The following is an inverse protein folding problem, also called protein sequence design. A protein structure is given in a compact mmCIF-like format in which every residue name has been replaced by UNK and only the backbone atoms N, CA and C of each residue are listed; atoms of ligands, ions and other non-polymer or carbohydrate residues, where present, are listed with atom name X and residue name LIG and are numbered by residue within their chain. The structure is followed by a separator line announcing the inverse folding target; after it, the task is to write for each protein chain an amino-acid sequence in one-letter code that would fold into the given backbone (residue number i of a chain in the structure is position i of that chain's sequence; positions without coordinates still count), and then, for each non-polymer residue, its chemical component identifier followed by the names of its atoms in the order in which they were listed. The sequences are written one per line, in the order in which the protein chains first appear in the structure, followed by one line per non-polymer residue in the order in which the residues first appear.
data_IF_271486995314
#
_entry.id   IF_271486995314
#
_cell.length_a   1.000
_cell.length_b   1.000
_cell.length_c   1.000
_cell.angle_alpha   90.00
_cell.angle_beta   90.00
_cell.angle_gamma   90.00
#
_symmetry.space_group_name_H-M   'P 1'
#
loop_
_entity.id
_entity.type
_entity.pdbx_description
1 polymer ?
2 non-polymer ?
3 water ?
#
# COMPACT_ATOMS: atom_id res chain seq x y z
N UNK A 3 21.15 13.65 13.55
CA UNK A 3 20.37 12.37 13.42
C UNK A 3 20.91 11.51 12.27
N UNK A 5 19.58 8.84 10.93
CA UNK A 5 18.49 8.60 9.98
C UNK A 5 17.31 9.54 10.21
N UNK A 6 16.49 9.71 9.18
CA UNK A 6 15.28 10.53 9.26
C UNK A 6 14.08 9.72 9.77
N UNK A 7 14.28 8.43 10.04
CA UNK A 7 13.15 7.48 10.23
C UNK A 7 12.14 7.92 11.30
N UNK A 8 12.61 8.20 12.51
CA UNK A 8 11.69 8.55 13.59
C UNK A 8 11.03 9.90 13.38
N UNK A 9 11.74 10.82 12.73
CA UNK A 9 11.15 12.11 12.34
C UNK A 9 10.03 11.88 11.32
N UNK A 10 10.29 11.02 10.34
CA UNK A 10 9.27 10.63 9.35
C UNK A 10 8.06 9.94 10.02
N UNK A 11 8.31 9.06 10.97
CA UNK A 11 7.22 8.39 11.70
C UNK A 11 6.28 9.40 12.36
N UNK A 12 6.85 10.36 13.09
CA UNK A 12 6.07 11.42 13.73
C UNK A 12 5.31 12.26 12.69
N UNK A 13 5.98 12.63 11.60
CA UNK A 13 5.36 13.47 10.57
C UNK A 13 4.16 12.77 9.89
N UNK A 14 4.35 11.49 9.55
CA UNK A 14 3.27 10.68 8.94
C UNK A 14 2.07 10.56 9.89
N UNK A 15 2.35 10.30 11.15
CA UNK A 15 1.32 10.23 12.20
C UNK A 15 0.53 11.54 12.28
N UNK A 16 1.25 12.65 12.34
CA UNK A 16 0.63 13.99 12.42
C UNK A 16 -0.16 14.33 11.15
N UNK A 17 0.34 13.92 9.99
CA UNK A 17 -0.37 14.11 8.72
C UNK A 17 -1.76 13.48 8.80
N UNK A 18 -1.84 12.24 9.28
CA UNK A 18 -3.15 11.59 9.39
C UNK A 18 -4.02 12.08 10.54
N UNK A 19 -3.42 12.38 11.68
CA UNK A 19 -4.15 12.93 12.83
C UNK A 19 -4.82 14.26 12.49
N UNK A 20 -4.05 15.17 11.91
CA UNK A 20 -4.56 16.49 11.53
C UNK A 20 -5.56 16.43 10.38
N UNK A 21 -5.30 15.56 9.40
CA UNK A 21 -6.22 15.35 8.30
C UNK A 21 -7.56 14.83 8.81
N UNK A 22 -7.52 13.75 9.59
CA UNK A 22 -8.76 13.21 10.16
C UNK A 22 -9.47 14.19 11.09
N UNK A 23 -8.69 14.95 11.85
CA UNK A 23 -9.25 15.92 12.80
C UNK A 23 -9.74 17.20 12.13
N UNK A 24 -9.55 17.30 10.82
CA UNK A 24 -9.85 18.52 10.05
C UNK A 24 -9.18 19.75 10.67
N UNK A 25 -7.98 19.52 11.20
CA UNK A 25 -7.17 20.59 11.78
C UNK A 25 -6.36 21.23 10.67
N UNK A 26 -7.03 22.08 9.90
CA UNK A 26 -6.51 22.53 8.60
C UNK A 26 -5.26 23.36 8.62
N UNK A 27 -5.14 24.25 9.61
CA UNK A 27 -3.91 25.05 9.70
C UNK A 27 -2.70 24.17 10.06
N UNK A 28 -2.88 23.24 10.99
CA UNK A 28 -1.79 22.31 11.34
C UNK A 28 -1.48 21.34 10.18
N UNK A 29 -2.51 20.90 9.47
CA UNK A 29 -2.32 20.02 8.31
C UNK A 29 -1.57 20.72 7.18
N UNK A 30 -2.01 21.94 6.84
CA UNK A 30 -1.32 22.73 5.81
C UNK A 30 0.15 22.96 6.15
N UNK A 31 0.43 23.22 7.43
CA UNK A 31 1.79 23.53 7.88
C UNK A 31 2.81 22.39 7.71
N UNK A 32 2.33 21.16 7.63
CA UNK A 32 3.23 20.02 7.47
C UNK A 32 3.40 19.62 6.01
N UNK A 33 2.71 20.32 5.11
CA UNK A 33 2.86 20.13 3.68
C UNK A 33 3.92 21.06 3.14
N UNK A 34 4.74 20.54 2.23
CA UNK A 34 5.65 21.38 1.46
C UNK A 34 4.83 22.33 0.60
N UNK A 35 5.34 23.54 0.39
CA UNK A 35 4.67 24.52 -0.46
C UNK A 35 4.44 23.93 -1.86
N UNK A 36 5.39 23.09 -2.28
CA UNK A 36 5.33 22.43 -3.59
C UNK A 36 4.90 20.96 -3.53
N UNK A 37 4.14 20.58 -2.50
CA UNK A 37 3.68 19.18 -2.36
C UNK A 37 3.00 18.68 -3.64
N UNK A 38 3.34 17.46 -4.04
CA UNK A 38 2.68 16.80 -5.16
C UNK A 38 1.88 15.59 -4.68
N UNK A 39 0.57 15.65 -4.92
CA UNK A 39 -0.34 14.55 -4.63
C UNK A 39 -0.67 13.84 -5.92
N UNK A 40 -0.59 12.51 -5.88
CA UNK A 40 -1.02 11.70 -7.02
C UNK A 40 -2.01 10.63 -6.60
N UNK A 41 -3.02 10.44 -7.45
CA UNK A 41 -3.89 9.29 -7.42
C UNK A 41 -3.62 8.49 -8.71
N UNK A 42 -2.63 7.57 -8.67
CA UNK A 42 -2.25 6.87 -9.91
C UNK A 42 -3.40 6.13 -10.61
N UNK A 43 -4.34 5.60 -9.86
CA UNK A 43 -5.49 4.87 -10.42
C UNK A 43 -6.36 5.71 -11.35
N UNK A 44 -6.41 7.02 -11.09
CA UNK A 44 -7.27 7.92 -11.87
C UNK A 44 -6.43 8.84 -12.75
N UNK A 45 -5.11 8.68 -12.71
CA UNK A 45 -4.18 9.59 -13.40
C UNK A 45 -4.41 11.05 -13.02
N UNK A 46 -4.68 11.31 -11.74
CA UNK A 46 -4.87 12.66 -11.24
C UNK A 46 -3.64 13.12 -10.46
N UNK A 47 -3.30 14.39 -10.66
CA UNK A 47 -2.22 15.02 -9.91
C UNK A 47 -2.69 16.38 -9.40
N UNK A 48 -2.37 16.67 -8.14
CA UNK A 48 -2.61 17.98 -7.55
C UNK A 48 -1.28 18.55 -7.05
N UNK A 49 -0.95 19.75 -7.48
CA UNK A 49 0.34 20.36 -7.14
C UNK A 49 0.18 21.62 -6.29
N UNK A 50 0.97 21.68 -5.22
CA UNK A 50 1.00 22.86 -4.35
C UNK A 50 0.17 22.72 -3.09
N UNK A 51 0.64 23.35 -2.01
CA UNK A 51 -0.05 23.31 -0.72
C UNK A 51 -1.48 23.84 -0.77
N UNK A 52 -1.69 24.97 -1.46
CA UNK A 52 -3.01 25.60 -1.55
C UNK A 52 -4.06 24.69 -2.19
N UNK A 53 -3.74 24.14 -3.37
CA UNK A 53 -4.69 23.27 -4.09
C UNK A 53 -4.94 21.97 -3.36
N UNK A 54 -3.89 21.40 -2.76
CA UNK A 54 -4.05 20.15 -2.01
C UNK A 54 -4.89 20.34 -0.74
N UNK A 55 -4.66 21.45 -0.03
CA UNK A 55 -5.50 21.79 1.12
C UNK A 55 -6.97 21.93 0.69
N UNK A 56 -7.18 22.63 -0.42
CA UNK A 56 -8.53 22.84 -0.98
C UNK A 56 -9.22 21.52 -1.33
N UNK A 57 -8.49 20.61 -1.99
CA UNK A 57 -9.00 19.27 -2.34
C UNK A 57 -9.55 18.56 -1.11
N UNK A 58 -8.76 18.56 -0.03
CA UNK A 58 -9.17 17.92 1.21
C UNK A 58 -10.36 18.57 1.91
N UNK A 59 -10.43 19.90 1.85
CA UNK A 59 -11.52 20.67 2.47
C UNK A 59 -12.85 20.56 1.72
N UNK A 60 -12.76 20.48 0.39
CA UNK A 60 -13.94 20.40 -0.46
C UNK A 60 -14.48 18.98 -0.62
N UNK A 61 -13.70 17.99 -0.19
CA UNK A 61 -14.13 16.59 -0.32
C UNK A 61 -15.40 16.36 0.50
N UNK A 62 -16.46 15.86 -0.15
CA UNK A 62 -17.76 15.75 0.53
C UNK A 62 -17.92 14.48 1.36
N UNK A 63 -18.90 14.50 2.27
CA UNK A 63 -19.25 13.33 3.09
C UNK A 63 -18.61 13.36 4.47
N UNK A 64 -19.20 12.63 5.40
CA UNK A 64 -18.67 12.55 6.76
C UNK A 64 -17.59 11.48 6.85
N UNK A 65 -16.49 11.70 6.14
CA UNK A 65 -15.42 10.71 6.09
C UNK A 65 -14.63 10.69 7.37
N UNK A 66 -14.16 9.50 7.75
CA UNK A 66 -13.36 9.29 8.95
C UNK A 66 -12.27 8.27 8.61
N UNK A 67 -11.04 8.55 9.06
CA UNK A 67 -9.89 7.69 8.78
C UNK A 67 -9.32 7.10 10.05
N UNK A 68 -8.91 5.84 9.99
CA UNK A 68 -8.20 5.19 11.09
C UNK A 68 -6.96 4.51 10.51
N UNK A 69 -5.79 4.88 11.03
CA UNK A 69 -4.51 4.29 10.62
C UNK A 69 -4.42 2.86 11.12
N UNK A 70 -4.11 1.93 10.23
CA UNK A 70 -4.01 0.51 10.57
C UNK A 70 -2.56 0.03 10.50
N UNK A 71 -1.76 0.67 9.64
CA UNK A 71 -0.32 0.42 9.59
C UNK A 71 0.40 1.72 9.29
N UNK A 72 1.57 1.90 9.89
CA UNK A 72 2.38 3.06 9.60
C UNK A 72 3.84 2.63 9.63
N UNK A 73 4.43 2.53 8.44
CA UNK A 73 5.85 2.21 8.31
C UNK A 73 6.63 3.46 7.95
N UNK A 74 7.74 3.69 8.65
CA UNK A 74 8.66 4.79 8.36
C UNK A 74 10.03 4.19 8.01
N UNK A 75 10.67 4.75 7.00
CA UNK A 75 11.95 4.23 6.50
C UNK A 75 12.73 5.40 5.91
N UNK A 76 13.67 5.94 6.69
CA UNK A 76 14.37 7.16 6.28
C UNK A 76 13.34 8.26 6.00
N UNK A 77 13.39 8.86 4.79
CA UNK A 77 12.49 9.94 4.43
C UNK A 77 11.17 9.47 3.79
N UNK A 78 10.85 8.17 3.92
CA UNK A 78 9.65 7.61 3.29
C UNK A 78 8.71 6.97 4.30
N UNK A 79 7.41 7.04 4.04
CA UNK A 79 6.43 6.33 4.85
C UNK A 79 5.38 5.61 3.99
N UNK A 80 4.86 4.50 4.52
CA UNK A 80 3.74 3.80 3.91
C UNK A 80 2.70 3.60 4.98
N UNK A 81 1.48 4.06 4.70
CA UNK A 81 0.41 4.05 5.69
C UNK A 81 -0.83 3.41 5.08
N UNK A 82 -1.42 2.44 5.78
CA UNK A 82 -2.74 1.97 5.39
C UNK A 82 -3.78 2.58 6.32
N UNK A 83 -4.94 2.90 5.76
CA UNK A 83 -6.03 3.49 6.53
C UNK A 83 -7.35 2.81 6.19
N UNK A 84 -8.19 2.62 7.20
CA UNK A 84 -9.60 2.32 6.98
C UNK A 84 -10.37 3.63 6.93
N UNK A 85 -11.09 3.85 5.82
CA UNK A 85 -11.93 5.02 5.68
C UNK A 85 -13.38 4.59 5.80
N UNK A 86 -14.15 5.35 6.57
CA UNK A 86 -15.61 5.17 6.59
C UNK A 86 -16.24 6.43 6.01
N UNK A 87 -17.22 6.24 5.13
CA UNK A 87 -17.94 7.36 4.53
C UNK A 87 -19.38 6.95 4.31
N UNK A 88 -20.25 7.37 5.23
CA UNK A 88 -21.63 6.90 5.27
C UNK A 88 -21.63 5.45 5.70
N UNK A 89 -22.28 4.60 4.92
CA UNK A 89 -22.29 3.16 5.18
C UNK A 89 -21.05 2.50 4.58
N UNK A 90 -20.42 3.19 3.63
CA UNK A 90 -19.29 2.64 2.87
C UNK A 90 -18.02 2.53 3.71
N UNK A 91 -17.31 1.41 3.53
CA UNK A 91 -16.02 1.19 4.16
C UNK A 91 -14.99 0.90 3.07
N UNK A 92 -13.95 1.73 3.01
CA UNK A 92 -12.91 1.66 2.00
C UNK A 92 -11.54 1.58 2.68
N UNK A 93 -10.54 1.11 1.93
CA UNK A 93 -9.17 1.04 2.42
C UNK A 93 -8.24 1.88 1.54
N UNK A 94 -7.41 2.69 2.18
CA UNK A 94 -6.41 3.48 1.47
C UNK A 94 -5.02 3.01 1.83
N UNK A 95 -4.12 3.07 0.86
CA UNK A 95 -2.70 2.86 1.10
C UNK A 95 -1.96 4.07 0.53
N UNK A 96 -1.20 4.73 1.39
CA UNK A 96 -0.59 6.01 1.07
C UNK A 96 0.91 5.94 1.25
N UNK A 97 1.65 6.36 0.23
CA UNK A 97 3.09 6.52 0.35
C UNK A 97 3.43 8.01 0.48
N UNK A 98 4.24 8.33 1.50
CA UNK A 98 4.67 9.70 1.71
C UNK A 98 6.16 9.81 1.49
N UNK A 99 6.58 10.94 0.93
CA UNK A 99 8.00 11.29 0.84
C UNK A 99 8.21 12.61 1.57
N UNK A 100 9.27 12.67 2.37
CA UNK A 100 9.56 13.82 3.23
C UNK A 100 10.82 14.53 2.74
N UNK A 101 10.74 15.85 2.60
CA UNK A 101 11.90 16.68 2.29
C UNK A 101 11.89 17.87 3.25
N UNK A 102 13.01 18.07 3.95
CA UNK A 102 13.19 19.17 4.90
C UNK A 102 12.12 19.22 5.99
N UNK A 103 11.75 18.04 6.50
CA UNK A 103 10.78 17.92 7.57
C UNK A 103 9.35 18.22 7.18
N UNK A 104 9.09 18.28 5.88
CA UNK A 104 7.74 18.53 5.35
C UNK A 104 7.34 17.44 4.38
N UNK A 105 6.03 17.19 4.26
CA UNK A 105 5.52 16.21 3.32
C UNK A 105 5.61 16.76 1.89
N UNK A 106 6.43 16.10 1.09
CA UNK A 106 6.78 16.58 -0.24
C UNK A 106 5.99 15.86 -1.33
N UNK A 107 5.78 14.57 -1.14
CA UNK A 107 5.02 13.77 -2.09
C UNK A 107 4.04 12.89 -1.35
N UNK A 108 2.85 12.78 -1.93
CA UNK A 108 1.78 11.92 -1.42
C UNK A 108 1.25 11.13 -2.60
N UNK A 109 1.28 9.80 -2.49
CA UNK A 109 0.73 8.93 -3.51
C UNK A 109 -0.33 8.04 -2.86
N UNK A 110 -1.58 8.22 -3.27
CA UNK A 110 -2.73 7.50 -2.69
C UNK A 110 -3.13 6.33 -3.56
N UNK A 111 -3.41 5.18 -2.94
CA UNK A 111 -4.10 4.08 -3.62
C UNK A 111 -5.36 3.74 -2.84
N UNK A 112 -6.44 3.50 -3.57
CA UNK A 112 -7.74 3.15 -3.00
C UNK A 112 -8.21 1.90 -3.70
N UNK A 113 -7.66 0.74 -3.29
CA UNK A 113 -7.99 -0.51 -3.97
C UNK A 113 -9.44 -0.90 -3.67
N UNK A 114 -10.22 -1.14 -4.73
CA UNK A 114 -11.64 -1.42 -4.59
C UNK A 114 -11.89 -2.90 -4.34
N UNK A 115 -12.86 -3.20 -3.50
CA UNK A 115 -13.31 -4.57 -3.30
C UNK A 115 -13.78 -5.18 -4.62
N UNK A 116 -13.50 -6.46 -4.82
CA UNK A 116 -13.96 -7.19 -6.00
C UNK A 116 -14.23 -8.66 -5.68
N UNK A 117 -14.93 -9.34 -6.59
CA UNK A 117 -15.16 -10.78 -6.49
C UNK A 117 -13.95 -11.54 -7.04
N UNK A 118 -13.45 -12.54 -6.28
CA UNK A 118 -12.27 -13.28 -6.73
C UNK A 118 -12.55 -14.16 -7.94
N UNK A 119 -11.56 -14.29 -8.85
CA UNK A 119 -11.65 -15.19 -10.00
C UNK A 119 -11.70 -16.65 -9.56
N UNK A 120 -12.39 -17.52 -10.32
CA UNK A 120 -12.46 -18.95 -9.94
C UNK A 120 -11.11 -19.66 -10.07
N UNK A 121 -10.99 -20.82 -9.44
CA UNK A 121 -9.81 -21.68 -9.61
C UNK A 121 -8.95 -21.91 -8.38
N UNK A 122 -9.22 -21.17 -7.31
CA UNK A 122 -8.45 -21.31 -6.08
C UNK A 122 -9.32 -21.55 -4.84
N UNK A 123 -10.59 -21.91 -5.08
CA UNK A 123 -11.54 -22.20 -4.00
C UNK A 123 -11.02 -23.26 -3.01
N UNK A 124 -10.30 -24.25 -3.52
CA UNK A 124 -9.75 -25.33 -2.69
C UNK A 124 -8.59 -24.91 -1.83
N UNK A 125 -8.00 -23.76 -2.14
CA UNK A 125 -6.86 -23.26 -1.39
C UNK A 125 -7.19 -22.07 -0.48
N UNK A 126 -8.27 -21.36 -0.80
CA UNK A 126 -8.61 -20.15 -0.04
C UNK A 126 -9.76 -20.36 0.94
N UNK A 127 -9.74 -19.56 1.99
CA UNK A 127 -10.88 -19.42 2.87
C UNK A 127 -11.50 -18.06 2.58
N UNK A 128 -12.83 -18.03 2.48
CA UNK A 128 -13.54 -16.76 2.31
C UNK A 128 -13.81 -16.17 3.68
N UNK A 129 -13.08 -15.12 4.02
CA UNK A 129 -13.11 -14.53 5.35
C UNK A 129 -12.62 -13.07 5.27
N UNK A 130 -13.24 -12.14 6.02
CA UNK A 130 -12.76 -10.75 5.95
C UNK A 130 -11.33 -10.63 6.48
N UNK A 131 -10.61 -9.60 6.01
CA UNK A 131 -9.24 -9.35 6.46
C UNK A 131 -9.19 -8.93 7.94
N UNK A 132 -8.07 -9.24 8.59
CA UNK A 132 -7.90 -8.95 10.02
C UNK A 132 -7.99 -7.45 10.32
N UNK A 133 -7.25 -6.65 9.55
CA UNK A 133 -7.10 -5.21 9.82
C UNK A 133 -7.85 -4.31 8.87
N UNK A 134 -8.00 -4.78 7.63
CA UNK A 134 -8.43 -3.95 6.52
C UNK A 134 -9.92 -4.12 6.27
N UNK A 135 -10.69 -3.05 6.47
CA UNK A 135 -12.17 -3.11 6.48
C UNK A 135 -12.81 -2.65 5.17
N UNK A 136 -13.39 -3.59 4.43
CA UNK A 136 -14.23 -3.28 3.27
C UNK A 136 -15.69 -3.54 3.60
N UNK A 137 -16.60 -2.93 2.83
CA UNK A 137 -18.05 -3.08 3.05
C UNK A 137 -18.55 -4.50 3.29
N UNK B 2 29.15 -5.73 12.52
CA UNK B 2 28.66 -7.10 12.17
C UNK B 2 27.17 -7.28 12.43
N UNK B 3 26.59 -6.37 13.22
CA UNK B 3 25.21 -6.48 13.67
C UNK B 3 24.21 -5.84 12.71
N UNK B 5 20.49 -4.74 11.87
CA UNK B 5 19.22 -4.38 12.48
C UNK B 5 18.10 -5.25 11.91
N UNK B 6 17.03 -5.38 12.71
CA UNK B 6 15.77 -5.98 12.29
C UNK B 6 15.35 -5.42 10.93
N UNK B 7 15.39 -4.09 10.83
CA UNK B 7 14.99 -3.34 9.63
C UNK B 7 15.76 -3.79 8.39
N UNK B 8 17.09 -3.87 8.50
CA UNK B 8 17.87 -4.26 7.33
C UNK B 8 17.67 -5.73 6.94
N UNK B 9 17.45 -6.59 7.95
CA UNK B 9 17.09 -7.99 7.71
C UNK B 9 15.79 -8.10 6.93
N UNK B 10 14.79 -7.35 7.36
CA UNK B 10 13.49 -7.29 6.68
C UNK B 10 13.64 -6.77 5.25
N UNK B 11 14.44 -5.71 5.07
CA UNK B 11 14.68 -5.16 3.74
C UNK B 11 15.21 -6.23 2.78
N UNK B 12 16.25 -6.95 3.21
CA UNK B 12 16.86 -8.00 2.40
C UNK B 12 15.87 -9.12 2.11
N UNK B 13 15.06 -9.47 3.12
CA UNK B 13 14.10 -10.55 2.96
C UNK B 13 12.97 -10.19 2.00
N UNK B 14 12.44 -8.96 2.11
CA UNK B 14 11.40 -8.46 1.20
C UNK B 14 11.89 -8.45 -0.25
N UNK B 15 13.15 -8.03 -0.46
CA UNK B 15 13.74 -8.04 -1.79
C UNK B 15 13.77 -9.47 -2.35
N UNK B 16 14.24 -10.41 -1.53
CA UNK B 16 14.32 -11.82 -1.92
C UNK B 16 12.96 -12.44 -2.21
N UNK B 17 11.96 -12.06 -1.42
CA UNK B 17 10.58 -12.54 -1.61
C UNK B 17 10.10 -12.20 -3.02
N UNK B 18 10.28 -10.94 -3.41
CA UNK B 18 9.85 -10.52 -4.74
C UNK B 18 10.72 -11.05 -5.89
N UNK B 19 12.03 -11.14 -5.65
CA UNK B 19 12.95 -11.69 -6.66
C UNK B 19 12.67 -13.17 -6.95
N UNK B 20 12.48 -13.97 -5.88
CA UNK B 20 12.19 -15.40 -6.05
C UNK B 20 10.77 -15.65 -6.57
N UNK B 21 9.82 -14.82 -6.15
CA UNK B 21 8.46 -14.90 -6.68
C UNK B 21 8.44 -14.60 -8.18
N UNK B 22 9.01 -13.47 -8.57
CA UNK B 22 9.02 -13.11 -9.99
C UNK B 22 9.78 -14.12 -10.83
N UNK B 23 10.82 -14.70 -10.25
CA UNK B 23 11.61 -15.71 -10.92
C UNK B 23 11.01 -17.10 -10.87
N UNK B 24 9.85 -17.24 -10.22
CA UNK B 24 9.22 -18.55 -10.01
C UNK B 24 10.23 -19.56 -9.47
N UNK B 25 11.09 -19.09 -8.57
CA UNK B 25 12.13 -19.91 -7.99
C UNK B 25 11.55 -20.57 -6.74
N UNK B 26 10.80 -21.64 -6.96
CA UNK B 26 9.88 -22.14 -5.93
C UNK B 26 10.53 -22.67 -4.68
N UNK B 27 11.65 -23.38 -4.83
CA UNK B 27 12.36 -23.89 -3.65
C UNK B 27 12.87 -22.74 -2.78
N UNK B 28 13.48 -21.73 -3.41
CA UNK B 28 14.01 -20.58 -2.68
C UNK B 28 12.89 -19.72 -2.09
N UNK B 29 11.80 -19.55 -2.84
CA UNK B 29 10.62 -18.81 -2.36
C UNK B 29 9.99 -19.50 -1.15
N UNK B 30 9.74 -20.81 -1.25
CA UNK B 30 9.20 -21.58 -0.13
C UNK B 30 10.07 -21.49 1.12
N UNK B 31 11.40 -21.48 0.94
CA UNK B 31 12.34 -21.46 2.07
C UNK B 31 12.36 -20.14 2.86
N UNK B 32 11.86 -19.05 2.26
CA UNK B 32 11.77 -17.80 3.00
C UNK B 32 10.41 -17.58 3.68
N UNK B 33 9.49 -18.51 3.51
CA UNK B 33 8.16 -18.41 4.13
C UNK B 33 8.11 -19.21 5.42
N UNK B 34 7.49 -18.64 6.45
CA UNK B 34 7.21 -19.37 7.68
C UNK B 34 6.28 -20.54 7.38
N UNK B 35 6.46 -21.65 8.10
CA UNK B 35 5.57 -22.80 7.88
C UNK B 35 4.10 -22.40 8.04
N UNK B 36 3.84 -21.44 8.93
CA UNK B 36 2.47 -20.98 9.19
C UNK B 36 2.17 -19.60 8.59
N UNK B 37 2.83 -19.29 7.47
CA UNK B 37 2.60 -18.02 6.78
C UNK B 37 1.10 -17.81 6.51
N UNK B 38 0.65 -16.58 6.70
CA UNK B 38 -0.74 -16.23 6.48
C UNK B 38 -0.83 -15.14 5.41
N UNK B 39 -1.58 -15.45 4.35
CA UNK B 39 -1.80 -14.56 3.21
C UNK B 39 -3.22 -14.05 3.20
N UNK B 40 -3.37 -12.75 3.00
CA UNK B 40 -4.70 -12.15 2.85
C UNK B 40 -4.78 -11.34 1.58
N UNK B 41 -5.93 -11.41 0.93
CA UNK B 41 -6.33 -10.48 -0.12
C UNK B 41 -7.58 -9.77 0.39
N UNK B 42 -7.40 -8.63 1.10
CA UNK B 42 -8.55 -7.98 1.72
C UNK B 42 -9.67 -7.57 0.76
N UNK B 43 -9.31 -7.19 -0.47
CA UNK B 43 -10.31 -6.78 -1.47
C UNK B 43 -11.32 -7.87 -1.78
N UNK B 44 -10.87 -9.12 -1.72
CA UNK B 44 -11.70 -10.26 -2.11
C UNK B 44 -12.16 -11.09 -0.90
N UNK B 45 -11.83 -10.64 0.30
CA UNK B 45 -12.01 -11.43 1.51
C UNK B 45 -11.55 -12.88 1.32
N UNK B 46 -10.29 -13.02 0.92
CA UNK B 46 -9.66 -14.34 0.83
C UNK B 46 -8.47 -14.43 1.77
N UNK B 47 -8.28 -15.61 2.34
CA UNK B 47 -7.13 -15.90 3.17
C UNK B 47 -6.56 -17.26 2.78
N UNK B 48 -5.24 -17.36 2.75
CA UNK B 48 -4.58 -18.66 2.63
C UNK B 48 -3.67 -18.84 3.84
N UNK B 49 -3.76 -20.00 4.49
CA UNK B 49 -2.94 -20.28 5.67
C UNK B 49 -2.03 -21.48 5.46
N UNK B 50 -0.78 -21.33 5.87
CA UNK B 50 0.20 -22.41 5.76
C UNK B 50 1.03 -22.28 4.49
N UNK B 51 2.31 -22.60 4.62
CA UNK B 51 3.26 -22.53 3.52
C UNK B 51 2.86 -23.42 2.35
N UNK B 52 2.37 -24.63 2.65
CA UNK B 52 2.02 -25.59 1.60
C UNK B 52 0.93 -25.03 0.66
N UNK B 53 -0.17 -24.57 1.23
CA UNK B 53 -1.27 -24.01 0.43
C UNK B 53 -0.88 -22.73 -0.29
N UNK B 54 -0.10 -21.88 0.37
CA UNK B 54 0.31 -20.61 -0.24
C UNK B 54 1.24 -20.87 -1.43
N UNK B 55 2.15 -21.83 -1.29
CA UNK B 55 3.05 -22.20 -2.38
C UNK B 55 2.25 -22.71 -3.59
N UNK B 56 1.30 -23.61 -3.33
CA UNK B 56 0.42 -24.14 -4.37
C UNK B 56 -0.35 -23.05 -5.11
N UNK B 57 -0.90 -22.09 -4.37
CA UNK B 57 -1.63 -20.95 -4.93
C UNK B 57 -0.77 -20.21 -5.96
N UNK B 58 0.48 -19.94 -5.61
CA UNK B 58 1.41 -19.29 -6.52
C UNK B 58 1.79 -20.15 -7.72
N UNK B 59 1.99 -21.45 -7.49
CA UNK B 59 2.36 -22.39 -8.55
C UNK B 59 1.21 -22.68 -9.53
N UNK B 60 -0.02 -22.69 -9.01
CA UNK B 60 -1.21 -22.97 -9.83
C UNK B 60 -1.73 -21.75 -10.58
N UNK B 61 -1.12 -20.59 -10.36
CA UNK B 61 -1.62 -19.35 -10.95
C UNK B 61 -1.44 -19.29 -12.46
N UNK B 62 -2.54 -19.12 -13.21
CA UNK B 62 -2.53 -19.15 -14.68
C UNK B 62 -2.00 -17.89 -15.33
N UNK B 63 -1.58 -17.99 -16.59
CA UNK B 63 -1.13 -16.84 -17.37
C UNK B 63 0.32 -16.46 -17.16
N UNK B 64 0.78 -15.48 -17.95
CA UNK B 64 2.17 -15.06 -17.95
C UNK B 64 2.32 -13.65 -17.39
N UNK B 65 2.58 -13.57 -16.09
CA UNK B 65 2.67 -12.30 -15.37
C UNK B 65 4.08 -11.92 -15.06
N UNK B 66 4.30 -10.62 -14.81
CA UNK B 66 5.62 -10.09 -14.53
C UNK B 66 5.49 -8.95 -13.55
N UNK B 67 6.38 -8.89 -12.56
CA UNK B 67 6.39 -7.78 -11.62
C UNK B 67 7.73 -7.07 -11.56
N UNK B 68 7.67 -5.78 -11.27
CA UNK B 68 8.85 -4.95 -11.06
C UNK B 68 8.59 -4.13 -9.80
N UNK B 69 9.49 -4.26 -8.83
CA UNK B 69 9.37 -3.50 -7.58
C UNK B 69 9.61 -2.01 -7.87
N UNK B 70 8.70 -1.16 -7.38
CA UNK B 70 8.80 0.30 -7.59
C UNK B 70 9.14 1.05 -6.31
N UNK B 71 8.68 0.52 -5.18
CA UNK B 71 9.05 1.06 -3.87
C UNK B 71 9.25 -0.11 -2.93
N UNK B 72 10.19 0.03 -2.01
CA UNK B 72 10.39 -0.97 -0.97
C UNK B 72 10.77 -0.28 0.34
N UNK B 73 9.84 -0.29 1.29
CA UNK B 73 10.10 0.27 2.61
C UNK B 73 10.21 -0.84 3.64
N UNK B 74 11.19 -0.72 4.54
CA UNK B 74 11.37 -1.65 5.66
C UNK B 74 11.40 -0.87 6.97
N UNK B 75 10.75 -1.40 7.98
CA UNK B 75 10.61 -0.73 9.28
C UNK B 75 10.43 -1.84 10.32
N UNK B 76 11.51 -2.18 11.02
CA UNK B 76 11.48 -3.29 11.98
C UNK B 76 11.13 -4.58 11.27
N UNK B 77 10.09 -5.30 11.74
CA UNK B 77 9.71 -6.57 11.13
C UNK B 77 8.80 -6.38 9.90
N UNK B 78 8.52 -5.13 9.54
CA UNK B 78 7.49 -4.83 8.55
C UNK B 78 8.06 -4.29 7.26
N UNK B 79 7.48 -4.69 6.13
CA UNK B 79 7.82 -4.12 4.83
C UNK B 79 6.55 -3.71 4.09
N UNK B 80 6.66 -2.66 3.28
CA UNK B 80 5.61 -2.30 2.33
C UNK B 80 6.27 -2.17 0.97
N UNK B 81 5.72 -2.86 -0.01
CA UNK B 81 6.34 -2.94 -1.33
C UNK B 81 5.28 -2.65 -2.37
N UNK B 82 5.56 -1.72 -3.28
CA UNK B 82 4.70 -1.56 -4.44
C UNK B 82 5.39 -2.17 -5.63
N UNK B 83 4.58 -2.77 -6.52
CA UNK B 83 5.07 -3.37 -7.74
C UNK B 83 4.22 -2.95 -8.93
N UNK B 84 4.87 -2.80 -10.08
CA UNK B 84 4.14 -2.77 -11.35
C UNK B 84 3.96 -4.20 -11.84
N UNK B 85 2.72 -4.59 -12.02
CA UNK B 85 2.39 -5.93 -12.51
C UNK B 85 1.83 -5.86 -13.90
N UNK B 86 2.36 -6.71 -14.79
CA UNK B 86 1.74 -6.99 -16.07
C UNK B 86 1.10 -8.36 -15.88
N UNK B 87 -0.23 -8.36 -15.83
CA UNK B 87 -1.00 -9.59 -15.62
C UNK B 87 -1.79 -9.87 -16.90
N UNK B 88 -1.23 -10.74 -17.73
CA UNK B 88 -1.77 -11.01 -19.05
C UNK B 88 -1.56 -9.80 -19.95
N UNK B 89 -2.66 -9.11 -20.25
CA UNK B 89 -2.63 -7.89 -21.06
C UNK B 89 -2.86 -6.64 -20.22
N UNK B 90 -3.16 -6.83 -18.95
CA UNK B 90 -3.50 -5.74 -18.04
C UNK B 90 -2.29 -5.21 -17.29
N UNK B 91 -2.20 -3.89 -17.20
CA UNK B 91 -1.20 -3.21 -16.38
C UNK B 91 -1.83 -2.88 -15.02
N UNK B 92 -1.22 -3.40 -13.97
CA UNK B 92 -1.75 -3.33 -12.62
C UNK B 92 -0.69 -2.82 -11.66
N UNK B 93 -1.12 -2.40 -10.47
CA UNK B 93 -0.20 -2.07 -9.39
C UNK B 93 -0.54 -2.94 -8.18
N UNK B 94 0.49 -3.45 -7.53
CA UNK B 94 0.30 -4.16 -6.28
C UNK B 94 0.94 -3.39 -5.15
N UNK B 95 0.32 -3.41 -3.99
CA UNK B 95 0.92 -2.88 -2.78
C UNK B 95 0.80 -4.01 -1.78
N UNK B 96 1.94 -4.45 -1.29
CA UNK B 96 2.03 -5.65 -0.45
C UNK B 96 2.66 -5.31 0.89
N UNK B 97 2.00 -5.71 1.98
CA UNK B 97 2.58 -5.57 3.31
C UNK B 97 3.08 -6.92 3.78
N UNK B 98 4.33 -6.94 4.22
CA UNK B 98 4.94 -8.14 4.75
C UNK B 98 5.25 -7.98 6.24
N UNK B 99 5.14 -9.08 6.98
CA UNK B 99 5.61 -9.11 8.36
C UNK B 99 6.58 -10.29 8.47
N UNK B 100 7.70 -10.05 9.14
CA UNK B 100 8.78 -11.03 9.27
C UNK B 100 8.90 -11.46 10.72
N UNK B 101 8.98 -12.77 10.95
CA UNK B 101 9.22 -13.34 12.27
C UNK B 101 10.34 -14.37 12.13
N UNK B 102 11.37 -14.24 12.99
CA UNK B 102 12.52 -15.16 12.99
C UNK B 102 13.15 -15.34 11.60
N UNK B 103 13.28 -14.24 10.86
CA UNK B 103 13.91 -14.26 9.54
C UNK B 103 13.12 -14.91 8.42
N UNK B 104 11.83 -15.12 8.67
CA UNK B 104 10.93 -15.70 7.67
C UNK B 104 9.69 -14.83 7.52
N UNK B 105 9.11 -14.85 6.31
CA UNK B 105 7.88 -14.12 6.02
C UNK B 105 6.71 -14.81 6.72
N UNK B 106 6.11 -14.09 7.67
CA UNK B 106 5.05 -14.61 8.52
C UNK B 106 3.66 -14.19 8.04
N UNK B 107 3.54 -12.99 7.48
CA UNK B 107 2.27 -12.48 6.97
C UNK B 107 2.49 -11.79 5.64
N UNK B 108 1.55 -11.99 4.72
CA UNK B 108 1.55 -11.29 3.44
C UNK B 108 0.14 -10.74 3.27
N UNK B 109 0.02 -9.43 3.06
CA UNK B 109 -1.28 -8.83 2.76
C UNK B 109 -1.15 -8.08 1.45
N UNK B 110 -1.88 -8.57 0.45
CA UNK B 110 -1.83 -8.08 -0.93
C UNK B 110 -2.97 -7.13 -1.21
N UNK B 111 -2.66 -5.98 -1.82
CA UNK B 111 -3.65 -5.10 -2.43
C UNK B 111 -3.33 -4.97 -3.91
N UNK B 112 -4.37 -5.01 -4.74
CA UNK B 112 -4.21 -4.88 -6.19
C UNK B 112 -5.10 -3.80 -6.71
N UNK B 113 -4.72 -2.52 -6.49
CA UNK B 113 -5.55 -1.42 -6.97
C UNK B 113 -5.60 -1.41 -8.48
N UNK B 114 -6.78 -1.12 -9.02
CA UNK B 114 -6.99 -1.03 -10.47
C UNK B 114 -7.44 0.37 -10.84
N UNK B 115 -7.21 0.76 -12.10
CA UNK B 115 -7.65 2.06 -12.60
C UNK B 115 -9.16 2.23 -12.41
N UNK B 116 -9.60 3.45 -12.13
CA UNK B 116 -11.03 3.78 -12.06
C UNK B 116 -11.25 5.23 -12.46
N UNK B 117 -12.48 5.56 -12.85
CA UNK B 117 -12.83 6.93 -13.19
C UNK B 117 -13.03 7.76 -11.93
N UNK B 118 -12.35 8.93 -11.85
CA UNK B 118 -12.49 9.77 -10.67
C UNK B 118 -13.90 10.35 -10.53
N UNK B 119 -14.42 10.46 -9.29
CA UNK B 119 -15.69 11.15 -9.08
C UNK B 119 -15.60 12.62 -9.49
N UNK B 120 -16.72 13.21 -9.97
CA UNK B 120 -16.72 14.63 -10.37
C UNK B 120 -16.56 15.58 -9.18
N UNK B 121 -16.20 16.83 -9.46
CA UNK B 121 -16.17 17.87 -8.43
C UNK B 121 -14.81 18.47 -8.10
N UNK B 122 -13.74 17.90 -8.66
CA UNK B 122 -12.39 18.40 -8.39
C UNK B 122 -11.61 18.67 -9.68
N UNK B 123 -12.31 18.72 -10.80
CA UNK B 123 -11.72 19.03 -12.11
C UNK B 123 -10.85 20.28 -12.06
N UNK B 124 -11.28 21.27 -11.27
CA UNK B 124 -10.57 22.56 -11.16
C UNK B 124 -9.29 22.48 -10.37
N UNK B 125 -9.10 21.38 -9.64
CA UNK B 125 -7.91 21.21 -8.81
C UNK B 125 -6.91 20.20 -9.37
N UNK B 126 -7.35 19.36 -10.28
CA UNK B 126 -6.51 18.27 -10.79
C UNK B 126 -5.93 18.54 -12.18
N UNK B 127 -4.76 17.96 -12.42
CA UNK B 127 -4.22 17.82 -13.76
C UNK B 127 -4.28 16.33 -14.08
N UNK B 128 -4.81 15.99 -15.26
CA UNK B 128 -4.87 14.60 -15.71
C UNK B 128 -3.59 14.23 -16.45
N UNK B 129 -2.80 13.34 -15.84
CA UNK B 129 -1.49 12.95 -16.35
C UNK B 129 -1.11 11.59 -15.71
N UNK B 130 -0.49 10.68 -16.48
CA UNK B 130 -0.06 9.40 -15.91
C UNK B 130 0.86 9.60 -14.69
N UNK B 131 0.73 8.70 -13.71
CA UNK B 131 1.56 8.77 -12.51
C UNK B 131 3.03 8.49 -12.87
N UNK B 132 3.93 9.10 -12.10
CA UNK B 132 5.36 9.01 -12.35
C UNK B 132 5.91 7.57 -12.32
N UNK B 133 5.63 6.84 -11.24
CA UNK B 133 6.22 5.51 -11.02
C UNK B 133 5.26 4.36 -11.31
N UNK B 134 3.97 4.60 -11.10
CA UNK B 134 2.96 3.55 -11.06
C UNK B 134 2.22 3.43 -12.39
N UNK B 135 2.28 2.24 -12.99
CA UNK B 135 1.83 2.03 -14.36
C UNK B 135 0.48 1.31 -14.47
N UNK B 136 -0.54 2.04 -14.89
CA UNK B 136 -1.82 1.45 -15.25
C UNK B 136 -1.97 1.52 -16.77
N UNK B 137 -1.07 2.29 -17.39
CA UNK B 137 -0.97 2.41 -18.84
C UNK B 137 0.39 2.96 -19.23
#
# INVERSE_FOLDING_TARGET
SNAXTDTEQTRALARKYFDTLNGRAWEEFAALLAEDVRYELPQTSERITGRADYLRFNQEYPGDWQLTVTRLLADGPSAAVSVNLTLGDERLVGVVFLEVVDGLVSRVTDFWPEAYEPPPGREHLVERVPAELDRFGDS
SNAXTDTEQTRALARKYFDTLNGRAWEEFAALLAEDVRYELPQTSERITGRADYLRFNQEYPGDWQLTVTRLLADGPSAAVSVNLTLGDERLVGVVFLEVVDGLVSRVTDFWPEAYEPPPGREHLVERVPAELDRFGDS
#
